data_IF_381980169940
#
_entry.id   IF_381980169940
#
_cell.length_a   1.000
_cell.length_b   1.000
_cell.length_c   1.000
_cell.angle_alpha   90.00
_cell.angle_beta   90.00
_cell.angle_gamma   90.00
#
_symmetry.space_group_name_H-M   'P 1'
#
loop_
_entity.id
_entity.type
_entity.pdbx_description
1 polymer ?
#
# COMPACT_ATOMS: atom_id res chain seq x y z
N UNK A 1 36.12 -14.26 9.72
CA UNK A 1 35.17 -14.15 11.04
C UNK A 1 34.07 -13.59 9.88
N UNK A 2 32.81 -14.93 9.97
CA UNK A 2 31.50 -14.53 9.43
C UNK A 2 30.58 -13.25 10.07
N UNK A 3 30.62 -12.05 9.89
CA UNK A 3 29.74 -11.05 10.07
C UNK A 3 28.14 -11.64 10.00
N UNK A 4 27.77 -11.99 11.42
CA UNK A 4 26.46 -12.79 11.79
C UNK A 4 25.14 -11.50 11.62
N UNK A 5 25.50 -10.53 12.04
CA UNK A 5 24.82 -9.15 11.72
C UNK A 5 23.96 -9.36 10.16
N UNK A 6 24.67 -10.00 8.94
CA UNK A 6 24.53 -9.62 7.31
C UNK A 6 23.47 -10.56 7.48
N UNK A 7 21.97 -10.39 6.57
CA UNK A 7 21.08 -11.38 6.36
C UNK A 7 20.28 -11.04 5.14
N UNK A 8 20.64 -11.65 4.18
CA UNK A 8 19.82 -11.82 3.30
C UNK A 8 18.00 -11.74 3.58
N UNK A 9 17.33 -10.93 2.49
CA UNK A 9 16.08 -10.51 2.93
C UNK A 9 15.49 -10.11 1.44
N UNK A 10 14.16 -10.98 0.91
CA UNK A 10 13.58 -9.60 -0.23
C UNK A 10 12.51 -8.58 0.93
N UNK A 11 12.98 -7.40 0.28
CA UNK A 11 11.88 -6.45 0.92
C UNK A 11 11.20 -6.70 0.98
N UNK A 12 9.69 -7.21 -0.04
CA UNK A 12 8.63 -7.40 -0.62
C UNK A 12 8.38 -8.62 1.42
N UNK A 13 8.82 -9.36 1.48
CA UNK A 13 8.56 -10.46 2.55
C UNK A 13 8.64 -9.78 3.50
N UNK A 14 9.03 -8.34 3.99
CA UNK A 14 8.98 -7.93 5.09
C UNK A 14 7.89 -6.63 4.97
N UNK A 15 7.65 -6.58 3.89
CA UNK A 15 6.85 -4.84 3.74
C UNK A 15 5.16 -5.80 3.51
N UNK A 16 5.39 -7.37 3.45
CA UNK A 16 4.06 -7.77 3.61
C UNK A 16 2.93 -7.73 4.85
N UNK A 17 3.93 -7.56 5.34
CA UNK A 17 3.60 -7.76 7.23
C UNK A 17 2.92 -6.22 7.61
N UNK A 18 3.31 -4.99 6.86
CA UNK A 18 2.68 -4.07 7.52
C UNK A 18 2.54 -3.19 6.19
N UNK A 19 3.35 -2.87 5.95
CA UNK A 19 3.60 -1.62 4.83
C UNK A 19 2.71 -2.17 3.58
N UNK A 20 2.16 -3.16 2.79
CA UNK A 20 1.39 -3.37 1.84
C UNK A 20 -0.05 -3.44 2.36
N UNK A 21 -0.59 -4.01 3.61
CA UNK A 21 -1.31 -3.66 4.15
C UNK A 21 -1.77 -2.44 4.23
N UNK A 22 -0.86 -1.38 4.63
CA UNK A 22 -1.39 -0.29 4.96
C UNK A 22 -1.62 0.87 3.73
N UNK A 23 -0.77 0.32 2.81
CA UNK A 23 -1.19 1.44 1.31
C UNK A 23 -2.01 0.55 0.92
N UNK A 24 -2.32 -1.08 0.78
CA UNK A 24 -4.00 -1.60 0.62
C UNK A 24 -4.72 -0.61 1.13
N UNK A 25 -4.84 -0.72 2.39
CA UNK A 25 -5.96 0.31 3.55
C UNK A 25 -6.70 1.49 3.18
N UNK A 26 -5.21 2.41 2.84
CA UNK A 26 -5.23 4.05 2.12
C UNK A 26 -5.87 4.13 0.45
N UNK A 27 -5.66 2.78 -0.09
CA UNK A 27 -6.31 2.72 -1.60
C UNK A 27 -7.57 2.53 -1.32
N UNK A 28 -8.29 1.41 -0.75
CA UNK A 28 -9.71 1.03 -0.50
C UNK A 28 -10.18 2.35 0.04
N UNK A 29 -9.87 3.18 1.05
CA UNK A 29 -10.19 4.65 1.63
C UNK A 29 -10.42 5.68 0.34
N UNK A 30 -9.52 5.65 -0.34
CA UNK A 30 -9.80 6.63 -1.15
C UNK A 30 -10.99 6.10 -2.45
N UNK A 31 -10.43 5.18 -2.60
CA UNK A 31 -11.81 4.56 -4.03
C UNK A 31 -13.15 4.72 -3.21
N UNK A 32 -13.16 4.67 -2.05
CA UNK A 32 -15.04 4.26 -1.17
C UNK A 32 -15.05 5.93 -1.05
N UNK A 33 -14.01 7.21 -0.59
CA UNK A 33 -14.19 8.31 -1.09
C UNK A 33 -14.61 9.09 -2.38
N UNK A 34 -14.27 8.24 -3.43
CA UNK A 34 -14.52 8.46 -4.97
C UNK A 34 -15.96 7.85 -5.20
N UNK A 35 -17.23 7.28 -4.07
CA UNK A 35 -18.00 6.67 -3.90
C UNK A 35 -18.07 5.23 -4.71
N UNK A 36 -17.69 4.47 -4.59
CA UNK A 36 -17.20 3.23 -5.16
C UNK A 36 -18.10 2.65 -4.31
N UNK A 37 -18.94 1.71 -4.21
CA UNK A 37 -19.09 0.06 -3.56
C UNK A 37 -17.94 -0.72 -3.14
N UNK A 38 -18.20 -1.12 -2.03
CA UNK A 38 -17.30 -2.10 -1.63
C UNK A 38 -17.19 -3.33 -2.81
N UNK A 39 -18.26 -3.81 -3.62
CA UNK A 39 -18.31 -4.83 -4.72
C UNK A 39 -17.28 -4.34 -5.86
N UNK A 40 -17.44 -3.12 -6.21
CA UNK A 40 -16.21 -1.88 -7.11
C UNK A 40 -15.13 -2.00 -6.62
N UNK A 41 -15.06 -1.83 -5.54
CA UNK A 41 -13.19 -2.05 -4.90
C UNK A 41 -12.99 -3.26 -4.67
N UNK A 42 -13.77 -4.76 -4.23
CA UNK A 42 -12.65 -5.88 -4.41
C UNK A 42 -12.92 -6.18 -5.95
N UNK A 43 -13.47 -5.51 -7.00
CA UNK A 43 -12.86 -6.10 -8.53
C UNK A 43 -11.86 -5.37 -8.96
N UNK A 44 -11.81 -4.07 -8.35
CA UNK A 44 -10.75 -3.32 -8.69
C UNK A 44 -9.43 -4.07 -8.21
N UNK A 45 -9.37 -4.05 -6.83
CA UNK A 45 -8.47 -4.68 -5.98
C UNK A 45 -8.26 -6.19 -5.79
N UNK A 46 -9.18 -6.88 -6.73
CA UNK A 46 -8.59 -8.32 -7.18
C UNK A 46 -8.87 -9.04 -5.63
N UNK A 47 -9.81 -8.62 -4.41
CA UNK A 47 -9.65 -9.07 -3.56
C UNK A 47 -10.98 -9.44 -2.98
N UNK A 48 -11.43 -10.35 -2.19
CA UNK A 48 -12.99 -9.98 -2.20
C UNK A 48 -13.90 -9.27 -1.37
N UNK A 49 -14.77 -8.65 -1.07
CA UNK A 49 -15.68 -8.36 -0.59
C UNK A 49 -15.83 -8.26 1.38
N UNK A 50 -15.43 -9.40 1.80
CA UNK A 50 -14.85 -9.13 3.19
C UNK A 50 -13.34 -8.73 3.59
N UNK A 51 -12.54 -9.21 2.49
CA UNK A 51 -11.45 -8.06 2.61
C UNK A 51 -11.38 -6.90 2.61
N UNK A 52 -12.29 -6.53 2.00
CA UNK A 52 -12.40 -4.74 2.02
C UNK A 52 -12.67 -4.47 2.86
N UNK A 53 -14.22 -4.78 3.45
CA UNK A 53 -14.93 -4.98 4.76
C UNK A 53 -14.03 -4.63 6.14
N UNK A 54 -12.81 -5.51 5.96
CA UNK A 54 -11.96 -5.54 6.81
C UNK A 54 -10.80 -4.35 6.85
N UNK A 55 -10.55 -4.37 5.93
CA UNK A 55 -9.67 -2.92 5.79
C UNK A 55 -10.33 -1.82 6.61
N UNK A 56 -11.85 -1.95 5.46
CA UNK A 56 -12.47 -0.18 5.98
C UNK A 56 -12.92 -0.75 7.70
N UNK A 57 -12.75 -1.45 8.40
CA UNK A 57 -12.83 -1.67 9.34
C UNK A 57 -11.73 -1.39 10.75
N UNK A 58 -10.28 -1.10 10.36
CA UNK A 58 -9.11 -1.12 10.37
C UNK A 58 -8.69 -2.55 11.11
N UNK A 59 -9.40 -3.41 10.95
CA UNK A 59 -9.02 -5.04 11.11
C UNK A 59 -7.53 -5.15 10.22
N UNK A 60 -6.87 -4.48 9.33
CA UNK A 60 -5.77 -5.10 8.21
C UNK A 60 -5.39 -3.45 7.88
N UNK A 61 -4.47 -3.53 8.08
CA UNK A 61 -3.03 -2.67 8.19
C UNK A 61 -2.60 -2.23 9.49
N UNK A 62 -1.61 -1.52 9.57
CA UNK A 62 -0.81 -1.00 10.79
C UNK A 62 -1.74 0.15 10.78
N UNK A 63 -2.45 0.64 11.42
CA UNK A 63 -3.07 2.06 12.08
C UNK A 63 -2.34 3.26 12.06
N UNK A 64 -0.97 3.07 12.72
CA UNK A 64 0.29 4.04 13.00
C UNK A 64 0.61 4.87 11.52
N UNK A 65 0.71 3.41 11.14
CA UNK A 65 1.53 3.23 10.08
C UNK A 65 0.79 4.29 8.72
N UNK A 66 0.03 3.89 8.99
CA UNK A 66 -1.64 4.48 8.17
C UNK A 66 -1.72 6.20 8.19
N UNK A 67 -2.11 6.52 9.44
CA UNK A 67 -1.53 7.61 9.90
C UNK A 67 -0.53 8.26 9.24
N UNK A 68 0.49 7.80 9.43
CA UNK A 68 2.12 8.69 8.85
C UNK A 68 1.97 8.56 7.72
N UNK A 69 1.76 7.57 6.84
CA UNK A 69 1.43 7.50 5.40
C UNK A 69 0.67 8.89 4.82
N UNK A 70 -0.61 9.40 5.52
CA UNK A 70 -1.63 9.54 5.32
C UNK A 70 -1.31 11.43 5.55
N UNK A 71 -0.40 11.29 6.72
CA UNK A 71 0.30 12.84 7.06
C UNK A 71 1.22 13.10 5.74
N UNK A 72 1.88 12.11 4.91
CA UNK A 72 3.06 12.75 3.49
C UNK A 72 1.70 13.36 2.26
N UNK A 73 2.08 14.08 1.79
CA UNK A 73 1.58 14.97 0.34
C UNK A 73 2.19 13.76 -0.19
N UNK A 74 4.07 14.06 -0.49
CA UNK A 74 3.93 13.20 -1.67
C UNK A 74 3.82 11.82 -1.74
N UNK A 75 3.29 10.94 -0.96
CA UNK A 75 2.63 9.80 -1.49
C UNK A 75 1.13 10.14 -1.73
N UNK A 76 0.41 11.01 -0.52
CA UNK A 76 -1.06 10.97 -1.13
C UNK A 76 -0.78 11.56 -2.47
N UNK A 77 -0.04 12.42 -2.95
CA UNK A 77 -0.43 12.65 -4.69
C UNK A 77 0.06 11.25 -5.51
N UNK A 78 0.46 10.31 -5.07
CA UNK A 78 0.71 9.14 -5.48
C UNK A 78 -0.66 7.93 -5.53
N UNK A 79 -0.91 8.31 -4.38
CA UNK A 79 -2.39 7.50 -3.84
C UNK A 79 -3.30 8.03 -5.09
N UNK A 80 -3.38 9.36 -4.99
CA UNK A 80 -4.70 9.88 -5.87
C UNK A 80 -3.98 9.55 -7.03
N UNK A 81 -3.70 9.69 -7.74
CA UNK A 81 -2.45 9.60 -8.91
C UNK A 81 -3.07 7.90 -9.57
N UNK A 82 -2.87 7.04 -8.77
CA UNK A 82 -3.18 6.14 -8.76
C UNK A 82 -4.35 5.84 -8.97
N UNK A 83 -5.12 6.26 -7.94
CA UNK A 83 -6.59 5.90 -8.01
C UNK A 83 -7.73 6.06 -8.98
N UNK A 84 -7.17 7.25 -9.78
CA UNK A 84 -7.72 7.68 -10.97
C UNK A 84 -7.39 6.82 -11.83
N UNK A 85 -6.23 6.48 -12.10
CA UNK A 85 -5.70 5.35 -13.19
C UNK A 85 -6.91 4.10 -12.85
N UNK A 86 -7.36 4.05 -11.63
CA UNK A 86 -8.15 2.71 -11.64
C UNK A 86 -9.47 2.69 -12.17
N UNK A 87 -9.41 3.89 -11.77
CA UNK A 87 -11.08 4.39 -11.64
C UNK A 87 -11.30 4.21 -13.58
N UNK A 88 -10.56 4.80 -13.93
CA UNK A 88 -10.15 5.02 -15.81
C UNK A 88 -10.14 4.01 -16.02
N UNK A 89 -10.11 2.58 -15.39
CA UNK A 89 -9.71 1.36 -16.20
C UNK A 89 -8.31 1.15 -16.80
N UNK A 90 -7.33 1.54 -16.21
CA UNK A 90 -6.28 1.49 -16.91
C UNK A 90 -5.41 -0.44 -16.60
N UNK A 91 -5.35 -0.78 -17.80
CA UNK A 91 -5.13 -2.04 -17.49
C UNK A 91 -3.72 -2.88 -16.46
N UNK A 92 -2.92 -1.78 -16.14
CA UNK A 92 -1.60 -2.40 -15.33
C UNK A 92 -1.41 -1.30 -14.30
N UNK A 93 -1.75 -1.94 -13.10
CA UNK A 93 -1.48 -1.31 -11.66
C UNK A 93 -0.48 -1.53 -11.00
N UNK A 94 0.39 -0.92 -10.69
CA UNK A 94 1.40 -1.58 -10.00
C UNK A 94 1.29 -1.13 -8.26
N UNK A 95 1.47 -1.85 -7.51
CA UNK A 95 1.65 -1.29 -6.06
C UNK A 95 3.15 -0.92 -5.67
N UNK A 96 3.99 -1.41 -5.92
CA UNK A 96 5.62 -1.39 -5.52
C UNK A 96 5.82 0.29 -5.79
N UNK A 97 5.65 1.25 -6.56
CA UNK A 97 6.12 2.94 -5.95
C UNK A 97 5.43 2.87 -5.04
N UNK A 98 4.56 2.61 -4.59
CA UNK A 98 3.51 3.27 -3.47
C UNK A 98 4.45 2.53 -2.20
N UNK A 99 4.79 1.26 -2.32
CA UNK A 99 5.89 0.49 -1.18
C UNK A 99 6.90 0.86 -1.15
N UNK A 100 7.36 1.19 -2.29
CA UNK A 100 9.34 2.43 -2.37
C UNK A 100 9.19 3.11 -1.24
N UNK A 101 7.88 4.13 -1.80
CA UNK A 101 8.08 5.50 -0.93
C UNK A 101 7.54 4.76 0.67
N UNK A 102 6.24 4.41 0.95
CA UNK A 102 5.87 3.86 1.95
C UNK A 102 6.87 3.39 2.91
N UNK A 103 7.86 2.55 2.61
CA UNK A 103 9.05 2.12 3.16
C UNK A 103 10.07 3.09 3.54
N UNK A 104 9.94 3.57 2.94
CA UNK A 104 11.18 4.98 2.85
C UNK A 104 10.78 5.70 3.97
N UNK A 105 8.95 6.44 3.92
CA UNK A 105 8.45 6.86 5.40
C UNK A 105 8.57 6.27 6.84
N UNK A 106 8.35 4.96 6.39
CA UNK A 106 8.56 4.00 7.51
C UNK A 106 9.99 4.31 8.55
N UNK A 107 10.82 4.83 7.57
CA UNK A 107 12.18 4.50 8.09
C UNK A 107 13.18 2.85 7.16
N UNK A 108 12.29 2.30 6.86
CA UNK A 108 12.58 1.36 6.19
C UNK A 108 13.75 1.40 4.83
N UNK A 109 15.25 1.55 5.18
CA UNK A 109 16.17 1.58 3.81
C UNK A 109 16.51 0.37 3.07
N UNK A 110 15.95 -0.78 3.29
CA UNK A 110 16.28 -1.70 2.35
C UNK A 110 16.26 -1.62 0.28
N UNK A 111 17.03 -1.70 0.20
CA UNK A 111 16.99 -1.15 -1.77
C UNK A 111 16.14 -2.05 -1.99
N UNK A 112 15.31 -1.80 -3.13
CA UNK A 112 14.29 -2.19 -3.47
C UNK A 112 14.72 -1.62 -5.14
N UNK A 113 14.12 -2.86 -6.52
CA UNK A 113 13.91 -2.56 -7.70
C UNK A 113 13.06 -1.30 -8.00
N UNK A 114 12.49 -0.13 -7.20
CA UNK A 114 11.89 0.69 -7.50
C UNK A 114 12.22 1.99 -6.62
N UNK A 115 13.52 1.89 -6.10
CA UNK A 115 13.99 3.07 -5.20
C UNK A 115 14.54 4.00 -6.25
N UNK A 116 14.54 3.98 -7.03
CA UNK A 116 15.41 5.26 -8.29
C UNK A 116 14.26 6.61 -8.49
#
# INVERSE_FOLDING_TARGET
>A
MVNIMARIIAPCEVAVRDVIPAVKAILIDELRKHGLSQMQISVLMGISTADVNYYLKGKRGNDELKKTLESNDDFMEMVDLLVRRMIRGEEVMNICPLCSVARKVKGENYPCPYDY
#
